data_IF_844249331227
#
_entry.id   IF_844249331227
#
_cell.length_a   1.000
_cell.length_b   1.000
_cell.length_c   1.000
_cell.angle_alpha   90.00
_cell.angle_beta   90.00
_cell.angle_gamma   90.00
#
_symmetry.space_group_name_H-M   'P 1'
#
loop_
_entity.id
_entity.type
_entity.pdbx_description
1 polymer ?
#
# COMPACT_ATOMS: atom_id res chain seq x y z
N UNK A 1 7.78 -6.00 -12.58
CA UNK A 1 7.11 -6.20 -11.36
C UNK A 1 6.09 -5.93 -11.37
N UNK A 2 5.07 -6.27 -11.38
CA UNK A 2 3.71 -6.35 -10.82
C UNK A 2 3.24 -5.52 -9.76
N UNK A 3 2.86 -4.29 -9.04
CA UNK A 3 2.70 -3.40 -7.82
C UNK A 3 2.06 -4.33 -6.59
N UNK A 4 1.49 -5.29 -7.11
CA UNK A 4 1.30 -7.10 -6.64
C UNK A 4 1.78 -7.75 -5.98
N UNK A 5 2.55 -8.12 -7.15
CA UNK A 5 4.22 -8.57 -6.23
C UNK A 5 4.49 -8.15 -5.06
N UNK A 6 5.19 -6.24 -5.50
CA UNK A 6 6.01 -5.62 -4.71
C UNK A 6 5.15 -5.89 -3.36
N UNK A 7 3.51 -5.19 -3.29
CA UNK A 7 3.23 -5.46 -2.46
C UNK A 7 2.77 -6.63 -1.34
N UNK A 8 2.85 -7.53 -2.17
CA UNK A 8 3.28 -9.10 -1.35
C UNK A 8 4.29 -9.13 -0.86
N UNK A 9 5.55 -8.82 -1.46
CA UNK A 9 6.53 -9.21 -1.00
C UNK A 9 7.37 -8.32 -0.10
N UNK A 10 6.37 -7.32 0.48
CA UNK A 10 6.82 -6.10 0.95
C UNK A 10 5.88 -6.78 2.47
N UNK A 11 4.58 -7.44 2.07
CA UNK A 11 3.53 -7.97 3.51
C UNK A 11 4.32 -9.46 4.41
N UNK A 12 5.29 -9.77 3.10
CA UNK A 12 5.90 -11.09 3.50
C UNK A 12 7.09 -10.71 4.57
N UNK A 13 7.77 -9.83 4.52
CA UNK A 13 9.01 -9.19 4.60
C UNK A 13 8.40 -8.44 6.00
N UNK A 14 7.48 -7.75 6.42
CA UNK A 14 7.56 -7.50 7.61
C UNK A 14 6.48 -8.43 8.86
N UNK A 15 5.68 -9.58 7.89
CA UNK A 15 5.24 -10.82 8.89
C UNK A 15 6.65 -11.52 8.95
N UNK A 16 7.52 -11.48 8.43
CA UNK A 16 8.71 -12.40 8.92
C UNK A 16 9.40 -11.66 9.83
N UNK A 17 9.85 -10.44 9.53
CA UNK A 17 10.48 -9.29 10.68
C UNK A 17 10.03 -9.26 12.19
N UNK A 18 8.56 -9.35 12.04
CA UNK A 18 8.07 -9.02 13.17
C UNK A 18 7.96 -10.35 13.65
N UNK A 19 7.34 -11.30 13.33
CA UNK A 19 7.68 -12.96 14.29
C UNK A 19 9.09 -13.10 15.10
N UNK A 20 10.36 -12.14 14.78
CA UNK A 20 11.38 -12.14 15.97
C UNK A 20 10.85 -11.17 17.29
N UNK A 21 9.41 -10.57 17.85
CA UNK A 21 9.13 -10.27 18.87
C UNK A 21 8.07 -10.95 19.54
N UNK A 22 7.58 -11.97 18.91
CA UNK A 22 6.51 -12.65 19.99
C UNK A 22 6.24 -13.82 19.15
N UNK A 23 6.97 -14.90 20.08
CA UNK A 23 6.53 -16.39 20.16
C UNK A 23 6.07 -17.35 18.54
N UNK A 24 6.63 -16.98 16.80
CA UNK A 24 6.52 -17.77 16.12
C UNK A 24 7.60 -18.92 16.41
N UNK A 25 8.28 -19.07 17.24
CA UNK A 25 9.53 -20.09 16.93
C UNK A 25 8.73 -21.35 17.25
N UNK A 26 7.16 -21.60 17.63
CA UNK A 26 6.29 -22.64 18.24
C UNK A 26 5.05 -22.96 17.42
N UNK A 27 4.46 -22.27 16.90
CA UNK A 27 3.23 -21.92 16.10
C UNK A 27 3.22 -22.35 14.51
N UNK A 28 3.90 -21.71 13.81
CA UNK A 28 3.95 -22.63 12.55
C UNK A 28 4.18 -23.89 12.11
N UNK A 29 3.35 -24.75 12.83
CA UNK A 29 2.98 -26.14 12.27
C UNK A 29 3.08 -26.21 11.13
N UNK A 30 4.43 -27.17 10.85
CA UNK A 30 4.53 -27.40 9.25
C UNK A 30 4.81 -26.28 7.98
N UNK A 31 6.55 -26.28 8.59
CA UNK A 31 7.13 -25.34 7.43
C UNK A 31 7.60 -27.16 7.14
N UNK A 32 6.88 -26.92 5.51
CA UNK A 32 6.82 -28.07 4.29
C UNK A 32 8.80 -27.58 4.57
N UNK A 33 9.48 -28.38 4.87
CA UNK A 33 10.81 -29.26 4.38
C UNK A 33 11.78 -28.42 4.61
N UNK A 34 12.89 -28.75 5.21
CA UNK A 34 14.39 -28.76 5.27
C UNK A 34 15.67 -27.60 5.26
N UNK A 35 14.60 -26.09 5.60
CA UNK A 35 15.48 -25.25 5.56
C UNK A 35 16.57 -25.13 6.53
N UNK A 36 18.05 -24.77 6.16
CA UNK A 36 18.99 -25.18 7.10
C UNK A 36 19.44 -23.53 8.11
N UNK A 37 19.55 -24.03 8.88
CA UNK A 37 19.41 -22.51 10.15
C UNK A 37 20.25 -21.43 9.58
N UNK A 38 20.64 -21.51 8.28
CA UNK A 38 21.69 -20.26 7.93
C UNK A 38 20.90 -20.01 6.68
N UNK A 39 20.06 -20.41 6.56
CA UNK A 39 19.22 -20.14 4.98
C UNK A 39 17.94 -19.66 5.58
N UNK A 40 17.30 -19.86 7.12
CA UNK A 40 16.64 -19.11 8.04
C UNK A 40 16.79 -17.39 8.23
N UNK A 41 18.25 -17.79 8.95
CA UNK A 41 18.91 -16.28 8.99
C UNK A 41 19.31 -15.60 7.90
N UNK A 42 19.92 -15.72 6.65
CA UNK A 42 19.52 -14.94 5.56
C UNK A 42 18.14 -14.72 5.63
N UNK A 43 17.16 -15.23 5.06
CA UNK A 43 15.47 -14.89 4.83
C UNK A 43 15.07 -13.56 6.00
N UNK A 44 15.91 -13.77 6.79
CA UNK A 44 15.16 -12.55 8.25
C UNK A 44 16.16 -10.96 7.41
N UNK A 45 17.44 -11.50 6.87
CA UNK A 45 18.35 -10.73 6.72
C UNK A 45 17.65 -9.70 6.02
N UNK A 46 17.69 -10.46 4.63
CA UNK A 46 16.56 -9.91 3.63
C UNK A 46 15.08 -9.22 3.64
N UNK A 47 14.55 -9.92 4.69
CA UNK A 47 13.46 -8.82 5.25
C UNK A 47 13.45 -7.86 6.03
N UNK A 48 14.46 -7.75 6.90
CA UNK A 48 14.93 -6.79 7.59
C UNK A 48 15.66 -5.43 6.61
N UNK A 49 16.29 -5.55 5.39
CA UNK A 49 16.88 -5.05 4.20
C UNK A 49 15.43 -4.01 3.27
N UNK A 50 14.13 -4.84 3.35
CA UNK A 50 13.04 -4.93 2.60
C UNK A 50 12.45 -3.50 3.64
N UNK A 51 12.56 -4.10 4.73
CA UNK A 51 11.47 -3.56 5.96
C UNK A 51 12.06 -1.79 5.87
N UNK A 52 13.85 -1.89 5.51
CA UNK A 52 14.68 -0.63 5.90
C UNK A 52 14.26 -0.33 5.10
N UNK A 53 14.67 -0.95 3.50
CA UNK A 53 14.06 0.33 2.19
C UNK A 53 12.42 0.96 2.43
N UNK A 54 11.74 0.30 3.01
CA UNK A 54 10.25 1.42 2.94
C UNK A 54 10.17 1.98 3.96
N UNK A 55 11.05 1.84 5.27
CA UNK A 55 10.96 3.09 5.92
C UNK A 55 11.89 4.16 5.27
N UNK A 56 12.33 4.26 4.74
CA UNK A 56 13.28 5.59 4.00
C UNK A 56 12.38 5.70 3.11
N UNK A 57 11.58 4.98 2.40
CA UNK A 57 10.57 5.82 1.14
C UNK A 57 10.23 7.35 2.02
N UNK A 58 9.37 8.41 1.03
CA UNK A 58 9.01 9.46 1.52
C UNK A 58 7.91 9.03 2.01
N UNK A 59 6.91 9.74 2.90
CA UNK A 59 6.04 9.65 3.75
C UNK A 59 4.93 9.31 2.71
N UNK A 60 4.50 10.07 1.42
CA UNK A 60 3.57 10.18 1.17
C UNK A 60 3.48 8.79 0.24
N UNK A 61 4.65 7.99 -0.22
CA UNK A 61 5.24 6.66 -0.42
C UNK A 61 4.61 5.66 0.00
N UNK A 62 5.13 6.11 1.37
CA UNK A 62 5.03 4.83 2.11
C UNK A 62 3.77 5.00 2.87
N UNK A 63 2.78 5.96 3.35
CA UNK A 63 1.53 5.81 3.90
C UNK A 63 1.03 4.62 2.75
N UNK A 64 1.30 5.52 0.98
CA UNK A 64 0.23 4.47 0.26
C UNK A 64 0.28 2.73 0.24
N UNK A 65 1.79 2.73 -0.23
CA UNK A 65 2.45 1.72 0.46
C UNK A 65 2.00 0.58 1.25
N UNK A 66 1.97 0.86 2.47
CA UNK A 66 1.54 0.64 4.24
C UNK A 66 -0.19 0.57 3.45
N UNK A 67 -0.94 1.29 3.20
CA UNK A 67 -2.32 0.97 3.52
C UNK A 67 -2.38 -0.22 2.69
N UNK A 68 -1.74 -0.34 1.48
CA UNK A 68 -1.82 -1.87 0.41
C UNK A 68 -1.50 -2.81 0.97
N UNK A 69 -0.62 -2.73 1.69
CA UNK A 69 -0.17 -3.58 2.26
C UNK A 69 -1.00 -4.49 3.74
N UNK A 70 -1.48 -3.55 3.99
CA UNK A 70 -2.43 -3.99 5.30
C UNK A 70 -4.02 -3.63 4.67
N UNK A 71 -4.20 -3.84 3.56
CA UNK A 71 -5.64 -3.94 2.76
C UNK A 71 -6.63 -4.76 3.46
N UNK A 72 -7.33 -4.31 3.98
CA UNK A 72 -8.74 -5.51 4.63
C UNK A 72 -9.37 -5.15 6.35
N UNK A 73 -8.54 -3.96 6.70
CA UNK A 73 -9.90 -3.85 7.95
C UNK A 73 -8.95 -1.97 8.34
N UNK A 74 -10.24 -1.47 8.10
CA UNK A 74 -10.18 0.18 8.52
C UNK A 74 -10.06 0.94 9.83
N UNK A 75 -9.80 -0.60 10.73
CA UNK A 75 -9.28 -0.38 12.12
C UNK A 75 -7.65 0.29 12.09
N UNK A 76 -6.82 -0.57 11.04
CA UNK A 76 -5.36 0.03 10.93
C UNK A 76 -5.40 1.16 10.03
N UNK A 77 -6.61 1.40 8.94
CA UNK A 77 -6.26 2.71 8.33
C UNK A 77 -6.89 3.71 8.85
N UNK A 78 -7.47 3.74 10.26
CA UNK A 78 -7.56 4.97 10.46
C UNK A 78 -6.80 6.16 11.09
N UNK A 79 -5.60 5.97 11.63
CA UNK A 79 -3.87 6.61 11.64
C UNK A 79 -3.50 7.22 10.03
N UNK A 80 -3.63 6.18 8.87
CA UNK A 80 -3.39 6.56 8.30
C UNK A 80 -4.15 7.38 7.10
N UNK A 81 -5.57 6.63 6.94
CA UNK A 81 -6.24 7.64 6.52
C UNK A 81 -6.27 9.40 6.45
N UNK A 82 -6.57 10.08 7.52
CA UNK A 82 -6.64 11.24 7.88
C UNK A 82 -4.67 11.70 7.52
N UNK A 83 -3.70 11.02 7.48
CA UNK A 83 -2.67 11.52 6.50
C UNK A 83 -2.79 11.24 4.92
N UNK A 84 -3.40 10.51 4.64
CA UNK A 84 -3.76 10.47 3.26
C UNK A 84 -4.37 11.27 2.59
N UNK A 85 -5.49 11.74 3.49
CA UNK A 85 -6.47 12.95 2.69
C UNK A 85 -5.47 14.18 3.52
N UNK A 86 -4.41 14.28 4.38
CA UNK A 86 -4.16 15.57 4.27
C UNK A 86 -3.12 15.75 3.47
N UNK A 87 -2.23 14.89 2.88
CA UNK A 87 -1.01 14.47 2.18
C UNK A 87 -2.26 15.52 0.35
N UNK A 88 -2.91 14.12 0.39
CA UNK A 88 -3.57 14.36 -0.88
C UNK A 88 -3.99 15.84 -1.30
N UNK A 89 -4.73 16.76 -0.25
CA UNK A 89 -4.84 17.83 -0.30
C UNK A 89 -3.98 18.56 -0.36
N UNK A 90 -3.26 18.54 0.30
CA UNK A 90 -1.50 19.66 0.10
C UNK A 90 -1.19 19.11 -1.32
N UNK A 91 -0.89 18.27 -2.03
CA UNK A 91 -0.40 17.37 -3.40
C UNK A 91 -0.99 18.34 -4.57
N UNK A 92 -2.46 18.57 -4.32
CA UNK A 92 -3.28 18.39 -5.64
C UNK A 92 -4.63 19.08 -4.39
N UNK A 93 -4.49 20.31 -4.65
CA UNK A 93 -5.38 21.12 -4.24
C UNK A 93 -6.98 21.52 -4.65
N UNK A 94 -7.12 20.91 -6.17
CA UNK A 94 -9.01 20.48 -6.46
C UNK A 94 -9.04 19.75 -6.26
N UNK A 95 -8.19 18.68 -5.32
CA UNK A 95 -9.02 17.64 -4.69
C UNK A 95 -10.01 18.04 -3.52
N UNK A 96 -10.18 19.25 -2.86
CA UNK A 96 -10.64 19.81 -2.47
C UNK A 96 -11.96 20.60 -2.64
N UNK A 97 -12.43 20.53 -3.89
CA UNK A 97 -13.05 21.01 -4.65
C UNK A 97 -15.38 21.03 -4.24
N UNK A 98 -15.25 19.58 -3.10
CA UNK A 98 -16.26 19.29 -2.37
C UNK A 98 -15.92 19.12 -1.16
N UNK A 99 -15.16 20.02 -0.88
CA UNK A 99 -14.22 20.40 0.72
C UNK A 99 -14.04 18.51 1.52
N UNK A 100 -13.55 18.70 2.60
CA UNK A 100 -12.58 18.21 3.18
C UNK A 100 -13.65 16.75 3.30
N UNK A 101 -14.50 16.84 3.89
CA UNK A 101 -15.49 15.65 3.54
C UNK A 101 -15.84 14.50 2.70
N UNK A 102 -15.83 15.43 1.14
CA UNK A 102 -15.82 15.03 -0.47
C UNK A 102 -14.40 14.10 -0.20
N UNK A 103 -13.45 14.72 0.06
CA UNK A 103 -11.96 14.00 -0.11
C UNK A 103 -11.75 12.70 0.79
N UNK A 104 -12.37 13.00 1.98
CA UNK A 104 -12.20 11.70 2.87
C UNK A 104 -13.22 11.19 2.03
N UNK A 105 -14.20 11.25 1.54
CA UNK A 105 -15.14 10.03 1.02
C UNK A 105 -14.16 9.53 -0.20
N UNK A 106 -13.86 9.79 -1.03
CA UNK A 106 -12.48 9.23 -2.35
C UNK A 106 -11.53 8.65 -1.82
N UNK A 107 -11.31 9.27 -0.85
CA UNK A 107 -9.18 8.47 0.00
C UNK A 107 -10.21 7.14 0.68
N UNK A 108 -11.42 7.23 1.18
CA UNK A 108 -12.16 5.63 1.65
C UNK A 108 -12.53 4.71 0.50
N UNK A 109 -12.82 5.47 -0.63
CA UNK A 109 -13.20 4.91 -1.92
C UNK A 109 -11.94 3.80 -2.46
N UNK A 110 -10.48 5.14 -2.50
CA UNK A 110 -9.74 4.33 -3.21
C UNK A 110 -8.74 3.16 -2.31
N UNK A 111 -9.55 3.15 -0.81
CA UNK A 111 -8.65 2.20 -0.15
C UNK A 111 -9.52 0.85 0.16
N UNK A 112 -11.07 0.81 -0.11
CA UNK A 112 -11.78 -0.08 0.38
C UNK A 112 -12.70 -0.33 -0.40
N UNK A 113 -12.84 0.47 -1.86
CA UNK A 113 -13.82 -0.12 -2.58
C UNK A 113 -15.01 0.26 -2.54
N UNK A 114 -15.37 0.74 -0.72
CA UNK A 114 -16.91 1.44 -0.57
C UNK A 114 -16.94 2.64 -1.21
N UNK A 115 -18.37 2.99 -1.10
CA UNK A 115 -19.38 4.20 -1.91
C UNK A 115 -19.19 3.96 -3.79
N UNK A 116 -19.99 4.94 -4.19
CA UNK A 116 -20.29 4.94 -5.49
C UNK A 116 -20.29 6.03 -5.84
N UNK A 117 -19.81 6.53 -6.90
CA UNK A 117 -19.91 7.52 -7.82
C UNK A 117 -21.76 7.99 -7.85
N UNK A 118 -22.72 7.66 -7.66
CA UNK A 118 -23.86 7.62 -7.72
C UNK A 118 -24.30 7.93 -6.37
N UNK A 119 -24.13 7.62 -5.51
CA UNK A 119 -23.93 8.09 -3.61
C UNK A 119 -23.60 9.52 -3.82
N UNK A 120 -22.29 9.84 -3.97
CA UNK A 120 -21.61 10.62 -3.98
C UNK A 120 -22.27 11.82 -4.56
N UNK A 121 -22.33 11.58 -5.93
CA UNK A 121 -23.28 12.36 -7.14
C UNK A 121 -24.46 13.41 -6.48
N UNK A 122 -25.58 12.24 -5.86
CA UNK A 122 -26.88 12.36 -5.22
C UNK A 122 -26.42 13.40 -3.85
N UNK A 123 -25.46 13.43 -3.30
CA UNK A 123 -25.08 14.20 -1.91
C UNK A 123 -24.52 15.94 -2.53
N UNK A 124 -23.43 15.69 -3.45
CA UNK A 124 -23.68 17.00 -4.16
C UNK A 124 -24.03 17.63 -5.39
N UNK A 125 -25.47 16.88 -5.45
CA UNK A 125 -26.14 17.38 -6.85
C UNK A 125 -25.10 17.62 -7.94
N UNK A 126 -24.07 16.65 -7.93
CA UNK A 126 -23.85 16.50 -9.75
C UNK A 126 -23.93 15.29 -10.13
N UNK A 127 -23.61 14.81 -11.63
CA UNK A 127 -23.85 13.84 -12.32
C UNK A 127 -23.21 12.95 -11.73
N UNK A 128 -23.25 11.10 -12.02
CA UNK A 128 -21.85 10.53 -11.69
C UNK A 128 -21.23 10.31 -12.10
N UNK A 129 -20.90 10.66 -13.54
CA UNK A 129 -19.96 10.66 -14.56
C UNK A 129 -19.15 11.68 -14.02
N UNK A 130 -19.73 13.12 -13.55
CA UNK A 130 -18.72 14.01 -12.97
C UNK A 130 -18.15 13.81 -11.78
N UNK A 131 -18.44 13.27 -11.33
CA UNK A 131 -18.00 12.57 -9.66
C UNK A 131 -16.91 11.30 -9.71
N UNK A 132 -17.53 10.61 -11.06
CA UNK A 132 -15.93 9.49 -11.85
C UNK A 132 -14.84 10.57 -12.34
N UNK A 133 -15.19 11.55 -13.45
CA UNK A 133 -14.08 12.50 -13.56
C UNK A 133 -13.68 12.34 -12.80
N UNK A 134 -13.99 13.33 -12.00
CA UNK A 134 -13.27 14.02 -10.51
C UNK A 134 -12.65 12.92 -9.61
N UNK A 135 -12.84 11.84 -9.54
CA UNK A 135 -12.02 10.72 -8.58
C UNK A 135 -10.99 10.39 -9.55
N UNK A 136 -11.00 10.03 -10.48
CA UNK A 136 -9.85 9.50 -11.54
C UNK A 136 -8.80 10.75 -11.38
N UNK A 137 -9.23 12.40 -11.75
CA UNK A 137 -8.07 13.20 -12.06
C UNK A 137 -7.67 13.42 -10.80
N UNK A 138 -8.58 13.50 -9.52
CA UNK A 138 -7.71 14.72 -8.34
C UNK A 138 -7.19 13.52 -7.36
N UNK A 139 -7.85 11.82 -7.14
CA UNK A 139 -7.94 11.42 -6.36
C UNK A 139 -7.03 10.19 -6.31
N UNK A 140 -7.51 9.38 -7.35
CA UNK A 140 -7.08 8.15 -8.32
C UNK A 140 -5.65 8.61 -8.57
N UNK A 141 -5.43 8.93 -9.71
CA UNK A 141 -4.22 9.58 -10.50
C UNK A 141 -3.28 9.94 -9.43
N UNK A 142 -3.57 9.87 -8.28
CA UNK A 142 -2.50 10.94 -7.07
C UNK A 142 -2.09 9.54 -6.46
N UNK A 143 -2.78 9.02 -5.77
CA UNK A 143 -2.73 7.85 -4.81
C UNK A 143 -2.10 6.48 -5.80
N UNK A 144 -2.82 6.46 -6.50
CA UNK A 144 -2.19 5.54 -7.46
C UNK A 144 -0.55 5.97 -8.30
N UNK A 145 -0.43 7.17 -8.57
CA UNK A 145 0.77 7.50 -8.81
C UNK A 145 1.77 7.29 -7.93
N UNK A 146 1.66 7.96 -6.59
CA UNK A 146 2.44 7.68 -5.32
C UNK A 146 2.60 6.03 -5.28
N UNK A 147 1.82 4.73 -5.80
CA UNK A 147 1.70 3.65 -4.97
C UNK A 147 2.73 2.85 -6.28
N UNK A 148 3.24 3.49 -7.46
CA UNK A 148 3.92 2.96 -8.31
C UNK A 148 4.81 3.84 -8.41
N UNK A 149 5.52 4.59 -7.87
CA UNK A 149 6.58 5.35 -7.52
C UNK A 149 7.15 4.49 -6.26
N UNK A 150 6.00 3.93 -5.12
CA UNK A 150 6.76 3.36 -4.04
C UNK A 150 7.36 2.04 -4.31
N UNK A 151 6.45 1.89 -5.40
CA UNK A 151 6.76 0.04 -5.81
C UNK A 151 8.13 -0.05 -6.96
N UNK A 152 8.26 1.30 -7.81
CA UNK A 152 9.50 1.38 -8.57
C UNK A 152 10.66 1.56 -8.03
N UNK A 153 10.77 2.44 -6.59
CA UNK A 153 11.76 2.01 -5.66
C UNK A 153 12.65 1.14 -4.88
N UNK A 154 10.90 0.38 -4.88
CA UNK A 154 11.52 -0.79 -4.08
C UNK A 154 11.94 -2.24 -4.98
N UNK A 155 11.64 -1.91 -6.49
CA UNK A 155 12.06 -3.16 -7.06
C UNK A 155 13.15 -3.75 -7.47
N UNK A 156 14.24 -2.99 -7.70
CA UNK A 156 15.78 -3.43 -8.02
C UNK A 156 16.02 -3.90 -6.49
N UNK A 157 16.05 -3.46 -5.28
CA UNK A 157 16.19 -4.40 -3.99
C UNK A 157 15.67 -5.56 -4.26
N UNK A 158 14.14 -6.07 -4.56
CA UNK A 158 13.33 -7.11 -4.64
C UNK A 158 14.24 -8.12 -5.97
N UNK A 159 14.50 -7.72 -6.84
CA UNK A 159 14.91 -7.91 -7.93
C UNK A 159 16.63 -8.49 -7.44
N UNK A 160 17.27 -7.92 -6.42
CA UNK A 160 18.48 -8.44 -5.98
C UNK A 160 18.32 -9.58 -5.21
N UNK A 161 17.15 -9.55 -4.08
CA UNK A 161 16.56 -10.19 -3.23
C UNK A 161 16.39 -11.71 -3.39
N UNK A 162 15.08 -11.72 -4.48
CA UNK A 162 14.41 -12.91 -5.35
C UNK A 162 15.07 -13.53 -6.17
N UNK A 163 15.91 -12.82 -7.32
CA UNK A 163 16.67 -12.82 -7.75
C UNK A 163 15.73 -13.01 -9.44
N UNK A 164 14.69 -12.53 -9.54
CA UNK A 164 14.26 -12.61 -11.32
C UNK A 164 14.57 -11.43 -12.17
N UNK A 165 15.30 -11.58 -12.99
CA UNK A 165 15.05 -11.42 -14.14
C UNK A 165 13.94 -11.53 -14.79
N UNK A 166 12.40 -10.82 -15.23
CA UNK A 166 11.71 -10.91 -15.54
C UNK A 166 11.65 -10.88 -16.92
N UNK A 167 11.51 -12.92 -17.01
CA UNK A 167 10.64 -12.91 -19.11
C UNK A 167 9.32 -12.68 -18.81
N UNK A 168 8.76 -11.51 -19.87
CA UNK A 168 7.48 -11.36 -20.17
C UNK A 168 7.24 -12.83 -20.41
N UNK A 169 5.83 -12.91 -20.16
CA UNK A 169 4.82 -14.14 -20.63
C UNK A 169 4.11 -13.85 -21.33
#
# INVERSE_FOLDING_TARGET
MDDRDVVRAVRFAFERFSAQGVKAASSFGEVRGGESARGRELAIMEAGEIVQAVIRLEARFNLVLMARVNDGSMAFLHGVFDDLVSFVAYHDPDSMAYGKAGLQYWVRHWLTGFGSFREFGRENSIHHETAGNFYRQHVEAVLHGWLVAACGELEPLLEKIYGMELTPA
#
